data_IF_509240746562
#
_entry.id   IF_509240746562
#
_cell.length_a   1.000
_cell.length_b   1.000
_cell.length_c   1.000
_cell.angle_alpha   90.00
_cell.angle_beta   90.00
_cell.angle_gamma   90.00
#
_symmetry.space_group_name_H-M   'P 1'
#
loop_
_entity.id
_entity.type
_entity.pdbx_description
1 polymer ?
#
# COMPACT_ATOMS: atom_id res chain seq x y z
N UNK A 1 -31.25 -28.80 -28.85
CA UNK A 1 -30.98 -29.21 -27.70
C UNK A 1 -29.55 -29.05 -27.57
N UNK A 2 -28.41 -28.43 -26.68
CA UNK A 2 -28.52 -28.46 -25.74
C UNK A 2 -27.23 -29.48 -25.35
N UNK A 3 -26.37 -29.41 -24.89
CA UNK A 3 -25.73 -28.39 -23.84
C UNK A 3 -24.05 -29.03 -23.17
N UNK A 4 -22.91 -28.46 -23.06
CA UNK A 4 -21.73 -28.60 -22.33
C UNK A 4 -20.71 -29.99 -22.74
N UNK A 5 -19.86 -30.37 -22.04
CA UNK A 5 -18.72 -29.50 -21.16
C UNK A 5 -17.64 -29.53 -21.41
N UNK A 6 -16.52 -28.68 -20.90
CA UNK A 6 -15.16 -29.00 -20.61
C UNK A 6 -14.84 -30.12 -20.00
N UNK A 7 -13.30 -30.62 -19.82
CA UNK A 7 -12.41 -30.73 -18.71
C UNK A 7 -12.36 -31.44 -17.74
N UNK A 8 -11.67 -32.38 -17.14
CA UNK A 8 -11.17 -32.79 -15.98
C UNK A 8 -10.60 -33.99 -15.82
N UNK A 9 -8.57 -33.63 -15.78
CA UNK A 9 -7.58 -34.54 -15.32
C UNK A 9 -7.66 -34.12 -14.25
N UNK A 10 -7.72 -34.76 -13.08
CA UNK A 10 -7.40 -34.45 -11.91
C UNK A 10 -5.81 -35.24 -11.08
N UNK A 11 -4.85 -34.61 -11.42
CA UNK A 11 -3.68 -35.40 -10.77
C UNK A 11 -3.38 -34.99 -9.63
N UNK A 12 -3.68 -35.72 -8.49
CA UNK A 12 -3.70 -35.85 -7.05
C UNK A 12 -2.05 -35.64 -6.79
N UNK A 13 -1.64 -34.33 -5.85
CA UNK A 13 -0.41 -34.09 -5.78
C UNK A 13 -0.24 -34.72 -4.08
N UNK A 14 0.47 -35.85 -3.46
CA UNK A 14 0.44 -36.63 -2.55
C UNK A 14 1.54 -35.80 -1.24
N UNK A 15 1.03 -35.13 -0.23
CA UNK A 15 1.69 -34.34 0.27
C UNK A 15 2.31 -35.09 1.69
N UNK A 16 3.19 -35.60 1.92
CA UNK A 16 4.17 -36.37 2.72
C UNK A 16 4.46 -36.14 4.02
N UNK A 17 3.52 -36.69 5.16
CA UNK A 17 3.62 -36.58 6.46
C UNK A 17 4.87 -36.89 7.35
N UNK A 18 5.42 -35.72 8.09
CA UNK A 18 6.86 -36.02 8.81
C UNK A 18 5.94 -36.91 10.31
N UNK A 19 6.50 -37.77 10.62
CA UNK A 19 6.24 -38.43 12.05
C UNK A 19 7.29 -37.85 13.35
N UNK A 20 6.59 -37.11 14.20
CA UNK A 20 7.29 -37.02 14.99
C UNK A 20 7.48 -38.26 16.33
N UNK A 21 8.96 -38.20 16.65
CA UNK A 21 9.02 -39.66 17.63
C UNK A 21 8.67 -39.05 18.83
N UNK A 22 7.89 -39.64 19.45
CA UNK A 22 7.73 -39.75 21.01
C UNK A 22 9.07 -40.51 22.06
N UNK A 23 9.21 -39.45 22.41
CA UNK A 23 10.64 -39.89 23.74
C UNK A 23 10.13 -39.55 24.96
N UNK A 24 9.76 -40.60 25.90
CA UNK A 24 8.93 -40.77 27.08
C UNK A 24 10.27 -40.44 28.17
N UNK A 25 10.69 -39.69 28.71
CA UNK A 25 11.84 -39.49 29.73
C UNK A 25 11.18 -38.30 30.87
N UNK A 26 11.07 -38.87 32.34
CA UNK A 26 10.23 -38.29 33.34
C UNK A 26 11.74 -37.88 34.23
N UNK A 27 12.30 -36.50 34.52
CA UNK A 27 13.00 -36.14 35.21
C UNK A 27 12.53 -36.58 36.65
N UNK A 28 13.88 -36.80 37.30
CA UNK A 28 13.85 -37.21 39.22
C UNK A 28 14.18 -36.36 39.80
N UNK A 29 13.69 -35.76 40.61
CA UNK A 29 13.53 -34.07 41.33
C UNK A 29 15.17 -34.43 42.65
N UNK A 30 15.70 -33.89 42.34
CA UNK A 30 17.28 -33.88 43.41
C UNK A 30 16.80 -33.30 44.80
N UNK A 31 16.55 -33.68 45.94
CA UNK A 31 15.98 -33.37 47.31
C UNK A 31 17.09 -32.23 47.21
N UNK A 32 16.81 -31.15 47.97
CA UNK A 32 17.34 -30.02 48.69
C UNK A 32 17.32 -29.92 49.90
N UNK A 33 18.31 -30.32 50.62
CA UNK A 33 18.25 -29.99 52.10
C UNK A 33 18.02 -28.71 52.50
N UNK A 34 17.25 -28.21 53.31
CA UNK A 34 17.04 -26.58 53.87
C UNK A 34 17.69 -26.97 55.17
N UNK A 35 19.05 -26.62 55.02
CA UNK A 35 19.79 -25.07 56.23
C UNK A 35 19.19 -23.91 56.23
N UNK A 36 18.68 -23.50 57.25
CA UNK A 36 18.41 -21.67 57.25
C UNK A 36 19.23 -21.08 57.43
N UNK A 37 19.87 -20.21 56.08
CA UNK A 37 20.59 -18.56 56.27
C UNK A 37 20.44 -17.48 56.71
N UNK A 38 20.88 -16.84 58.13
CA UNK A 38 20.47 -16.09 58.85
C UNK A 38 20.77 -14.52 57.97
N UNK A 39 19.93 -14.09 57.99
CA UNK A 39 19.54 -12.80 57.14
C UNK A 39 19.61 -11.85 57.96
N UNK A 40 20.88 -11.48 58.19
CA UNK A 40 21.10 -9.79 58.95
C UNK A 40 22.30 -9.26 57.96
N UNK A 41 22.17 -9.44 56.93
CA UNK A 41 23.21 -8.06 55.71
C UNK A 41 22.76 -7.31 55.60
N UNK A 42 22.44 -5.65 56.03
CA UNK A 42 22.33 -4.61 55.67
C UNK A 42 23.11 -4.09 54.45
N UNK A 43 21.68 -4.51 53.26
CA UNK A 43 22.25 -3.84 51.76
C UNK A 43 22.00 -2.10 51.78
N UNK A 44 23.35 -1.88 52.19
CA UNK A 44 23.08 -0.47 52.22
C UNK A 44 23.18 -0.36 50.40
N UNK A 45 21.86 0.00 50.33
CA UNK A 45 21.48 0.65 48.45
C UNK A 45 22.15 1.58 47.74
N UNK A 46 22.98 1.55 47.15
CA UNK A 46 23.67 1.91 46.15
C UNK A 46 22.78 3.05 45.08
N UNK A 47 22.56 4.05 45.74
CA UNK A 47 21.77 4.72 44.60
C UNK A 47 22.37 5.18 43.45
N UNK A 48 22.48 4.72 42.21
CA UNK A 48 22.74 5.33 41.05
C UNK A 48 21.90 6.10 40.53
N UNK A 49 22.57 7.89 40.83
CA UNK A 49 21.62 8.45 40.05
C UNK A 49 21.56 8.29 38.58
N UNK A 50 20.32 8.21 38.45
CA UNK A 50 19.72 8.11 36.77
C UNK A 50 20.16 9.28 36.41
N UNK A 51 21.28 9.84 35.49
CA UNK A 51 20.94 10.16 34.70
C UNK A 51 20.37 10.01 33.13
N UNK A 52 19.45 9.35 33.37
CA UNK A 52 18.68 9.45 32.05
C UNK A 52 18.32 10.47 31.46
N UNK A 53 18.40 10.73 30.38
CA UNK A 53 17.95 12.21 29.65
C UNK A 53 16.44 12.19 29.75
N UNK A 54 15.77 13.12 30.38
CA UNK A 54 14.52 13.46 29.91
C UNK A 54 13.80 13.28 28.70
N UNK A 55 13.93 12.26 27.82
CA UNK A 55 13.40 12.58 26.58
C UNK A 55 12.10 13.03 26.19
N UNK A 56 11.79 14.02 26.01
CA UNK A 56 10.26 14.26 25.98
C UNK A 56 9.59 14.11 24.81
N UNK A 57 8.79 12.58 24.89
CA UNK A 57 8.14 11.77 24.13
C UNK A 57 6.77 12.78 23.34
N UNK A 58 6.40 13.80 23.75
CA UNK A 58 5.27 14.14 23.00
C UNK A 58 6.03 15.00 21.93
N UNK A 59 7.28 15.65 22.28
CA UNK A 59 7.88 16.60 21.60
C UNK A 59 8.36 15.53 20.11
N UNK A 60 8.89 14.42 20.89
CA UNK A 60 8.95 13.68 19.40
C UNK A 60 8.14 13.25 18.81
N UNK A 61 6.32 12.76 19.52
CA UNK A 61 5.41 12.32 18.77
C UNK A 61 5.16 13.31 17.56
N UNK A 62 4.86 14.67 18.02
CA UNK A 62 4.70 15.89 17.14
C UNK A 62 5.71 16.67 16.17
N UNK A 63 7.15 16.35 16.20
CA UNK A 63 7.72 15.84 14.90
C UNK A 63 7.63 15.12 14.40
N UNK A 64 7.38 13.45 14.35
CA UNK A 64 7.39 12.67 13.60
C UNK A 64 5.93 12.92 12.50
N UNK A 65 4.87 13.19 13.92
CA UNK A 65 3.56 13.63 13.03
C UNK A 65 3.68 14.58 12.04
N UNK A 66 4.32 16.11 12.15
CA UNK A 66 4.54 16.94 11.12
C UNK A 66 5.46 16.64 9.66
N UNK A 67 6.34 15.53 10.19
CA UNK A 67 7.02 14.97 9.04
C UNK A 67 6.91 14.41 7.92
N UNK A 68 5.94 13.24 8.91
CA UNK A 68 4.88 12.43 8.38
C UNK A 68 3.15 13.38 7.39
N UNK A 69 3.35 14.25 8.13
CA UNK A 69 2.14 15.31 7.37
C UNK A 69 2.50 15.98 5.95
N UNK A 70 4.25 16.31 5.83
CA UNK A 70 4.68 17.24 5.28
C UNK A 70 4.73 16.36 3.70
N UNK A 71 5.51 15.06 4.50
CA UNK A 71 5.51 13.89 3.02
C UNK A 71 4.89 13.40 2.43
N UNK A 72 3.64 13.32 3.29
CA UNK A 72 2.30 12.92 2.21
C UNK A 72 1.57 13.54 1.57
N UNK A 73 1.59 15.20 2.24
CA UNK A 73 1.54 16.47 1.22
C UNK A 73 2.55 16.81 -0.37
N UNK A 74 3.56 16.50 -0.16
CA UNK A 74 4.86 15.99 -1.10
C UNK A 74 4.40 15.44 -1.66
N UNK A 75 4.09 14.36 -1.24
CA UNK A 75 3.53 13.19 -2.47
C UNK A 75 2.25 13.30 -3.17
N UNK A 76 1.34 14.14 -2.64
CA UNK A 76 0.03 14.51 -2.99
C UNK A 76 0.19 15.71 -4.28
N UNK A 77 1.21 16.75 -4.07
CA UNK A 77 1.61 17.27 -5.17
C UNK A 77 1.88 16.86 -5.84
N UNK A 78 3.18 15.97 -6.09
CA UNK A 78 3.74 15.29 -6.97
C UNK A 78 2.75 14.60 -8.25
N UNK A 79 1.57 13.11 -7.42
CA UNK A 79 1.14 13.25 -8.05
C UNK A 79 -0.28 14.05 -8.91
N UNK A 80 -0.65 15.07 -8.42
CA UNK A 80 -1.72 15.88 -9.15
C UNK A 80 -0.62 16.53 -9.90
N UNK A 81 0.52 17.58 -9.87
CA UNK A 81 1.31 17.78 -11.14
C UNK A 81 1.43 16.51 -11.98
N UNK A 82 1.97 15.13 -11.74
CA UNK A 82 2.04 14.21 -13.00
C UNK A 82 0.35 14.57 -13.24
N UNK A 83 -0.46 14.08 -12.97
CA UNK A 83 -1.71 14.04 -13.53
C UNK A 83 -2.32 15.16 -14.73
N UNK A 84 -1.43 16.09 -14.34
CA UNK A 84 -1.67 17.58 -14.97
C UNK A 84 -0.92 17.21 -16.42
N UNK A 85 0.03 17.20 -16.00
CA UNK A 85 0.99 16.95 -17.43
C UNK A 85 0.56 15.74 -18.35
N UNK A 86 -0.09 14.66 -17.78
CA UNK A 86 -0.63 13.81 -18.84
C UNK A 86 -1.56 13.87 -19.06
N UNK A 87 -2.57 14.70 -18.56
CA UNK A 87 -4.64 14.74 -18.87
C UNK A 87 -4.40 16.03 -19.99
N UNK A 88 -3.39 17.18 -19.71
CA UNK A 88 -3.75 18.13 -20.07
C UNK A 88 -4.22 18.37 -21.64
N UNK A 89 -3.71 17.69 -22.62
CA UNK A 89 -4.43 17.45 -23.86
C UNK A 89 -5.58 16.81 -24.34
N UNK A 90 -5.77 16.13 -23.33
CA UNK A 90 -6.79 14.63 -23.51
C UNK A 90 -8.13 15.00 -22.55
N UNK A 91 -8.22 15.90 -22.00
CA UNK A 91 -9.57 16.26 -21.04
C UNK A 91 -9.91 18.21 -21.11
N UNK A 92 -11.16 18.14 -20.77
CA UNK A 92 -11.56 19.64 -20.37
C UNK A 92 -10.72 20.63 -19.28
N UNK A 93 -10.56 21.30 -19.82
CA UNK A 93 -10.19 22.55 -18.03
C UNK A 93 -10.93 21.93 -16.66
N UNK A 94 -11.98 21.97 -16.89
CA UNK A 94 -13.22 21.64 -16.07
C UNK A 94 -12.58 20.27 -15.36
N UNK A 95 -12.77 19.14 -16.43
CA UNK A 95 -12.63 17.67 -16.08
C UNK A 95 -11.04 17.70 -15.60
N UNK A 96 -10.48 18.76 -15.73
CA UNK A 96 -8.90 18.49 -15.02
C UNK A 96 -8.93 19.01 -13.60
N UNK A 97 -9.64 19.99 -13.30
CA UNK A 97 -9.76 20.47 -12.09
C UNK A 97 -9.87 19.05 -11.07
N UNK A 98 -11.33 18.43 -11.72
CA UNK A 98 -12.07 17.21 -11.02
C UNK A 98 -11.13 16.44 -11.06
N UNK A 99 -10.62 15.91 -12.00
CA UNK A 99 -9.49 14.59 -12.18
C UNK A 99 -8.41 15.05 -10.57
N UNK A 100 -8.00 16.21 -10.69
CA UNK A 100 -7.04 16.35 -9.81
C UNK A 100 -7.28 16.27 -8.28
N UNK A 101 -8.89 17.20 -8.16
CA UNK A 101 -9.49 16.27 -7.14
C UNK A 101 -9.63 15.08 -6.54
N UNK A 102 -10.30 13.82 -7.42
CA UNK A 102 -10.37 12.83 -7.29
C UNK A 102 -8.91 12.41 -7.02
N UNK A 103 -7.53 12.54 -7.24
CA UNK A 103 -6.29 12.43 -7.27
C UNK A 103 -5.98 12.29 -5.58
N UNK A 104 -6.45 13.94 -5.40
CA UNK A 104 -6.25 14.21 -3.91
C UNK A 104 -6.73 13.83 -3.03
N UNK A 105 -8.41 13.31 -3.62
CA UNK A 105 -9.29 12.12 -2.11
C UNK A 105 -8.37 10.76 -2.20
N UNK A 106 -8.02 10.09 -3.45
CA UNK A 106 -7.25 9.20 -3.45
C UNK A 106 -5.81 9.18 -2.70
N UNK A 107 -5.25 10.08 -2.97
CA UNK A 107 -4.10 10.45 -1.78
C UNK A 107 -3.97 10.29 -0.35
N UNK A 108 -5.62 10.81 -0.01
CA UNK A 108 -5.51 10.91 1.51
C UNK A 108 -5.97 9.87 1.87
N UNK A 109 -6.33 9.00 1.28
CA UNK A 109 -6.56 7.41 1.91
C UNK A 109 -8.39 7.51 1.87
N UNK A 110 -9.27 8.40 1.38
CA UNK A 110 -10.96 8.68 2.06
C UNK A 110 -11.63 7.61 0.59
N UNK A 111 -13.27 7.42 0.92
CA UNK A 111 -13.53 6.80 -0.22
C UNK A 111 -14.02 7.73 -1.01
N UNK A 112 -14.43 6.58 -2.33
CA UNK A 112 -14.35 7.03 -3.77
C UNK A 112 -16.24 7.30 -4.18
N UNK A 113 -16.97 7.59 -2.62
CA UNK A 113 -18.64 7.97 -3.42
C UNK A 113 -19.20 8.94 -4.01
N UNK A 114 -18.07 10.09 -4.01
CA UNK A 114 -18.42 11.19 -4.16
C UNK A 114 -18.03 11.58 -5.21
N UNK A 115 -16.79 10.62 -5.82
CA UNK A 115 -16.26 11.27 -7.00
C UNK A 115 -17.06 11.21 -9.02
N UNK A 116 -17.06 12.39 -9.17
CA UNK A 116 -17.40 12.66 -10.37
C UNK A 116 -16.84 12.01 -11.51
N UNK A 117 -17.08 11.16 -12.51
CA UNK A 117 -16.67 10.76 -13.49
C UNK A 117 -16.14 12.24 -14.72
N UNK A 118 -14.65 12.17 -15.11
CA UNK A 118 -14.22 12.92 -16.04
C UNK A 118 -14.35 11.92 -17.53
N UNK A 119 -14.83 12.96 -18.85
CA UNK A 119 -14.31 12.54 -20.25
C UNK A 119 -13.35 12.62 -20.72
N UNK A 120 -12.48 11.39 -21.00
CA UNK A 120 -11.38 11.62 -21.89
C UNK A 120 -11.40 11.42 -23.41
N UNK A 121 -10.32 12.12 -23.93
CA UNK A 121 -9.99 11.91 -25.93
C UNK A 121 -8.99 11.75 -25.85
N UNK A 122 -8.89 10.80 -26.96
CA UNK A 122 -7.17 10.11 -27.54
C UNK A 122 -6.36 9.04 -26.14
N UNK A 123 -6.93 9.45 -25.28
CA UNK A 123 -6.42 7.72 -24.39
C UNK A 123 -7.32 6.39 -24.57
N UNK A 124 -6.33 5.57 -24.44
CA UNK A 124 -7.05 4.41 -24.97
C UNK A 124 -6.75 3.51 -22.82
N UNK A 125 -7.58 2.63 -22.83
CA UNK A 125 -7.66 2.12 -21.62
C UNK A 125 -6.51 1.60 -21.03
N UNK A 126 -5.67 1.64 -21.78
CA UNK A 126 -4.23 1.13 -21.45
C UNK A 126 -3.56 2.36 -20.69
N UNK A 127 -3.84 3.45 -21.29
CA UNK A 127 -3.18 4.84 -20.83
C UNK A 127 -4.09 4.76 -19.31
N UNK A 128 -5.11 4.85 -19.10
CA UNK A 128 -5.44 4.61 -17.66
C UNK A 128 -4.79 3.65 -16.83
N UNK A 129 -4.69 2.22 -17.49
CA UNK A 129 -4.34 1.44 -16.53
C UNK A 129 -2.71 1.51 -16.14
N UNK A 130 -2.07 2.20 -17.18
CA UNK A 130 -0.47 2.96 -16.63
C UNK A 130 -0.46 4.43 -15.76
N UNK A 131 -1.44 5.21 -15.86
CA UNK A 131 -2.03 5.88 -14.73
C UNK A 131 -2.35 5.58 -13.58
N UNK A 132 -2.98 4.49 -13.35
CA UNK A 132 -3.56 3.94 -12.30
C UNK A 132 -2.24 3.32 -11.49
N UNK A 133 -1.38 2.52 -12.55
CA UNK A 133 -0.17 1.77 -11.77
C UNK A 133 0.81 3.17 -11.18
N UNK A 134 0.92 4.09 -12.07
CA UNK A 134 1.76 4.87 -11.74
C UNK A 134 1.23 5.82 -9.90
N UNK A 135 -0.21 6.15 -9.95
CA UNK A 135 -0.63 6.30 -8.51
C UNK A 135 -0.57 4.84 -7.46
N UNK A 136 -0.34 4.23 -7.71
CA UNK A 136 -0.78 3.00 -6.65
C UNK A 136 1.00 2.80 -6.49
N UNK A 137 1.95 2.59 -7.19
CA UNK A 137 2.99 2.78 -7.15
C UNK A 137 3.95 3.40 -6.38
N UNK A 138 3.76 5.25 -6.85
CA UNK A 138 3.61 6.07 -5.85
C UNK A 138 3.59 6.22 -4.45
N UNK A 139 2.33 6.02 -4.15
CA UNK A 139 1.53 6.20 -2.90
C UNK A 139 2.11 4.55 -2.18
N UNK A 140 1.78 3.48 -2.75
CA UNK A 140 2.19 2.07 -2.08
C UNK A 140 1.32 2.01 -0.47
N UNK A 141 0.49 2.73 0.17
CA UNK A 141 -0.35 2.77 1.08
C UNK A 141 -1.73 2.22 0.47
N UNK A 142 -1.86 2.12 -0.60
CA UNK A 142 -3.20 1.64 -1.25
C UNK A 142 -3.06 0.06 -1.64
N UNK A 143 -4.23 -0.88 -1.50
CA UNK A 143 -4.37 -1.53 -2.42
C UNK A 143 -4.14 -1.34 -4.41
N UNK A 144 -4.14 -2.33 -4.84
CA UNK A 144 -4.34 -2.63 -6.58
C UNK A 144 -5.73 -2.52 -6.62
N UNK A 145 -6.85 -3.33 -5.69
CA UNK A 145 -8.14 -3.53 -5.58
C UNK A 145 -8.94 -1.71 -6.36
N UNK A 146 -8.39 -0.96 -4.78
CA UNK A 146 -8.78 0.42 -4.27
C UNK A 146 -8.18 0.85 -5.78
N UNK A 147 -7.17 0.52 -6.18
CA UNK A 147 -6.62 1.56 -7.63
C UNK A 147 -7.78 1.13 -8.58
N UNK A 148 -7.76 -0.19 -8.64
CA UNK A 148 -9.04 -0.45 -10.27
C UNK A 148 -10.44 0.33 -10.00
N UNK A 149 -10.61 0.41 -8.78
CA UNK A 149 -12.59 0.97 -8.18
C UNK A 149 -12.07 2.34 -8.56
N UNK A 150 -11.16 3.21 -7.63
CA UNK A 150 -10.77 4.47 -8.64
C UNK A 150 -10.91 4.66 -9.81
N UNK A 151 -9.64 3.71 -10.96
CA UNK A 151 -10.29 4.10 -11.90
C UNK A 151 -11.17 3.93 -12.79
N UNK A 152 -12.52 2.63 -12.30
CA UNK A 152 -13.58 2.73 -12.69
C UNK A 152 -14.69 4.02 -12.65
N UNK A 153 -14.49 4.54 -11.45
CA UNK A 153 -15.24 5.40 -10.85
C UNK A 153 -14.83 6.85 -11.65
N UNK A 154 -13.50 6.99 -11.63
CA UNK A 154 -13.45 8.29 -12.20
C UNK A 154 -13.39 8.43 -13.97
N UNK A 155 -13.16 7.49 -14.52
CA UNK A 155 -13.42 6.97 -16.03
C UNK A 155 -14.54 6.07 -16.53
N UNK A 156 -15.34 6.35 -16.05
CA UNK A 156 -16.76 5.47 -15.80
C UNK A 156 -17.00 5.53 -17.06
N UNK A 157 -16.84 6.35 -18.53
CA UNK A 157 -17.41 6.22 -19.63
C UNK A 157 -16.50 5.09 -20.08
N UNK A 158 -14.73 5.66 -20.27
CA UNK A 158 -14.23 4.76 -20.89
C UNK A 158 -14.15 3.82 -20.40
N UNK A 159 -14.37 3.14 -18.95
CA UNK A 159 -14.11 1.45 -18.90
C UNK A 159 -15.20 1.03 -18.16
N UNK A 160 -16.76 1.71 -19.19
CA UNK A 160 -17.96 0.89 -18.64
C UNK A 160 -17.82 -0.74 -18.48
N UNK A 161 -17.13 -0.77 -19.71
CA UNK A 161 -17.10 -2.34 -20.31
C UNK A 161 -15.68 -3.24 -19.41
N UNK A 162 -15.03 -2.47 -18.91
CA UNK A 162 -14.03 -3.24 -18.20
C UNK A 162 -14.16 -4.00 -16.51
N UNK A 163 -14.51 -5.00 -16.62
CA UNK A 163 -14.39 -5.40 -14.62
C UNK A 163 -13.39 -5.09 -14.31
N UNK A 164 -13.24 -4.64 -13.23
CA UNK A 164 -12.26 -4.38 -11.92
C UNK A 164 -11.35 -4.91 -11.56
N UNK A 165 -11.51 -6.34 -11.93
CA UNK A 165 -10.32 -7.75 -12.11
C UNK A 165 -9.89 -7.47 -13.22
N UNK A 166 -10.55 -7.42 -14.06
CA UNK A 166 -9.74 -7.09 -15.44
C UNK A 166 -8.40 -5.71 -15.21
N UNK A 167 -8.83 -4.38 -14.49
CA UNK A 167 -8.24 -3.73 -14.76
C UNK A 167 -7.16 -3.64 -13.62
N UNK A 168 -7.21 -4.35 -12.33
CA UNK A 168 -6.26 -4.94 -11.80
C UNK A 168 -5.33 -5.68 -12.21
N UNK A 169 -5.32 -6.24 -13.14
CA UNK A 169 -4.37 -7.20 -13.74
C UNK A 169 -3.77 -6.90 -14.83
N UNK A 170 -4.09 -5.80 -15.44
CA UNK A 170 -3.41 -5.15 -16.70
C UNK A 170 -2.67 -3.84 -16.57
N UNK A 171 -3.18 -3.32 -14.99
CA UNK A 171 -2.20 -1.92 -14.48
C UNK A 171 -0.86 -1.90 -15.09
N UNK A 172 -0.23 -2.69 -15.44
CA UNK A 172 1.29 -2.96 -15.32
C UNK A 172 1.53 -3.51 -16.42
N UNK A 173 0.51 -3.71 -18.00
CA UNK A 173 0.52 -4.65 -18.84
C UNK A 173 1.39 -3.65 -19.84
N UNK A 174 2.45 -4.53 -20.86
CA UNK A 174 2.58 -3.50 -21.95
C UNK A 174 3.61 -2.07 -21.46
N UNK A 175 4.18 -2.15 -20.40
CA UNK A 175 5.03 -0.96 -20.29
C UNK A 175 5.49 0.21 -21.47
N UNK A 176 5.78 -0.09 -22.45
CA UNK A 176 6.63 0.45 -23.08
C UNK A 176 5.06 0.93 -24.27
N UNK A 177 4.00 0.99 -23.99
CA UNK A 177 3.69 0.64 -25.08
C UNK A 177 2.45 2.30 -24.70
N UNK A 178 1.36 3.38 -24.90
CA UNK A 178 -0.07 4.42 -24.92
C UNK A 178 1.00 4.82 -24.60
N UNK A 179 0.22 6.24 -24.48
CA UNK A 179 0.81 8.17 -24.28
C UNK A 179 1.14 7.69 -22.93
N UNK A 180 0.63 7.63 -22.17
CA UNK A 180 0.71 7.22 -20.63
C UNK A 180 2.07 6.31 -20.17
N UNK A 181 3.42 6.77 -19.86
CA UNK A 181 4.28 5.69 -19.71
C UNK A 181 3.84 5.16 -18.38
N UNK A 182 4.87 4.22 -17.85
CA UNK A 182 4.82 3.50 -16.53
C UNK A 182 5.75 4.24 -16.16
N UNK A 183 5.87 5.33 -14.90
CA UNK A 183 7.28 5.88 -14.13
C UNK A 183 7.60 5.26 -12.77
N UNK A 184 8.54 4.44 -12.85
CA UNK A 184 8.96 4.27 -11.70
C UNK A 184 9.15 4.40 -10.76
N UNK A 185 9.28 6.06 -10.34
CA UNK A 185 8.85 6.65 -9.20
C UNK A 185 8.29 8.12 -10.20
N UNK A 186 7.56 9.09 -9.34
CA UNK A 186 7.17 10.01 -9.83
C UNK A 186 8.06 11.20 -9.17
N UNK A 187 8.88 11.89 -9.84
CA UNK A 187 9.66 12.95 -9.29
C UNK A 187 8.84 14.30 -9.23
N UNK A 188 9.10 15.81 -8.95
CA UNK A 188 9.33 16.52 -9.38
C UNK A 188 10.13 17.29 -9.92
N UNK A 189 10.66 16.67 -11.35
CA UNK A 189 10.99 17.39 -11.98
C UNK A 189 11.02 17.84 -12.92
N UNK A 190 10.94 19.21 -12.52
CA UNK A 190 10.60 19.87 -13.76
C UNK A 190 12.00 20.00 -14.63
N UNK A 191 12.07 18.85 -15.11
CA UNK A 191 13.53 18.49 -16.24
C UNK A 191 13.93 20.43 -17.11
N UNK A 192 14.69 21.10 -16.43
CA UNK A 192 14.84 22.38 -16.54
C UNK A 192 15.57 22.47 -18.04
N UNK A 193 14.66 22.91 -18.77
CA UNK A 193 14.91 23.42 -20.00
C UNK A 193 14.42 24.82 -20.20
#
# INVERSE_FOLDING_TARGET
>A
MIFLHEVSTTVTKKKSRKEFVKTDNKPSEPVFNSDPIDINRSVETLKLPSNEPDFNIQEIRNLKTQTLSKIAEEKKIIAINYTREEFALHISDEDLDRLCESVSIYAENVDFENLKSVSVRGLVNLDLFHFGWNLWNHFRNRDQKETAVFLKTVFAESLSYIEEESIKKHLKDDEQKGIIKIKKVLTSEVDNY
#
